data_IF_819373616002
#
_entry.id   IF_819373616002
#
_cell.length_a   1.000
_cell.length_b   1.000
_cell.length_c   1.000
_cell.angle_alpha   90.00
_cell.angle_beta   90.00
_cell.angle_gamma   90.00
#
_symmetry.space_group_name_H-M   'P 1'
#
loop_
_entity.id
_entity.type
_entity.pdbx_description
1 polymer ?
#
# COMPACT_ATOMS: atom_id res chain seq x y z
N UNK A 1 -11.60 -12.22 44.07
CA UNK A 1 -10.38 -12.19 42.98
C UNK A 1 -11.20 -12.49 41.64
N UNK A 2 -11.62 -13.58 41.29
CA UNK A 2 -12.62 -13.96 40.13
C UNK A 2 -12.91 -12.60 39.11
N UNK A 3 -13.87 -11.79 39.64
CA UNK A 3 -14.32 -10.74 39.03
C UNK A 3 -13.35 -9.68 38.60
N UNK A 4 -12.53 -9.67 39.07
CA UNK A 4 -11.28 -8.71 38.68
C UNK A 4 -10.38 -9.09 37.48
N UNK A 5 -10.21 -10.49 37.16
CA UNK A 5 -9.60 -11.37 35.92
C UNK A 5 -10.64 -11.45 34.76
N UNK A 6 -11.85 -11.34 34.98
CA UNK A 6 -12.37 -10.78 33.50
C UNK A 6 -12.78 -9.47 33.15
N UNK A 7 -12.49 -8.52 33.66
CA UNK A 7 -12.38 -7.23 33.23
C UNK A 7 -11.22 -6.85 32.97
N UNK A 8 -10.26 -7.73 33.16
CA UNK A 8 -8.60 -7.45 32.61
C UNK A 8 -8.53 -7.89 31.21
N UNK A 9 -9.09 -9.00 31.12
CA UNK A 9 -9.28 -9.92 30.40
C UNK A 9 -10.01 -9.46 28.79
N UNK A 10 -10.87 -8.50 29.19
CA UNK A 10 -12.18 -7.85 28.38
C UNK A 10 -11.47 -6.51 27.65
N UNK A 11 -10.76 -5.88 28.67
CA UNK A 11 -9.80 -4.63 28.60
C UNK A 11 -8.48 -5.15 27.19
N UNK A 12 -8.13 -6.42 27.03
CA UNK A 12 -6.89 -6.32 26.26
C UNK A 12 -7.27 -7.45 24.72
N UNK A 13 -8.69 -7.33 24.23
CA UNK A 13 -9.06 -7.28 23.02
C UNK A 13 -9.54 -5.96 22.49
N UNK A 14 -8.98 -4.93 22.55
CA UNK A 14 -9.76 -3.24 21.74
C UNK A 14 -8.43 -3.12 21.11
N UNK A 15 -7.50 -4.09 20.41
CA UNK A 15 -6.11 -3.47 19.89
C UNK A 15 -6.23 -3.48 18.08
N UNK A 16 -6.97 -4.40 17.73
CA UNK A 16 -7.31 -4.28 16.46
C UNK A 16 -7.43 -3.24 15.38
N UNK A 17 -6.85 -2.37 15.38
CA UNK A 17 -7.29 -0.84 14.93
C UNK A 17 -5.94 -1.49 13.45
N UNK A 18 -6.28 -1.26 12.16
CA UNK A 18 -6.00 -1.25 11.22
C UNK A 18 -4.31 -0.34 11.27
N UNK A 19 -3.56 -0.59 11.64
CA UNK A 19 -2.54 0.69 11.56
C UNK A 19 -1.54 0.76 10.45
N UNK A 20 -1.24 2.42 10.24
CA UNK A 20 -0.36 2.36 8.72
C UNK A 20 1.01 1.38 8.85
N UNK A 21 1.59 0.95 8.16
CA UNK A 21 2.82 0.26 7.50
C UNK A 21 3.75 1.38 8.48
N UNK A 22 4.85 0.61 9.48
CA UNK A 22 5.41 1.31 9.84
C UNK A 22 6.42 1.94 8.82
N UNK A 23 7.30 1.99 7.52
CA UNK A 23 7.49 2.52 6.63
C UNK A 23 6.98 3.31 5.79
N UNK A 24 5.38 3.31 6.26
CA UNK A 24 4.57 4.89 5.53
C UNK A 24 4.49 5.58 6.85
N UNK A 25 4.70 5.51 8.20
CA UNK A 25 4.86 6.64 9.19
C UNK A 25 5.66 7.70 8.53
N UNK A 26 5.23 8.71 9.86
CA UNK A 26 6.01 10.10 9.64
C UNK A 26 5.19 11.50 9.69
N UNK A 27 5.85 12.23 9.49
CA UNK A 27 5.49 14.22 9.26
C UNK A 27 4.97 14.11 7.72
N UNK A 28 4.34 14.05 7.36
CA UNK A 28 3.97 14.80 5.89
C UNK A 28 3.05 16.28 5.52
N UNK A 29 3.07 16.84 4.90
CA UNK A 29 2.23 17.98 4.00
C UNK A 29 0.87 16.91 3.79
N UNK A 30 0.07 17.66 4.51
CA UNK A 30 -1.66 16.79 3.73
C UNK A 30 -1.76 17.76 2.45
N UNK A 31 -1.70 16.95 1.11
CA UNK A 31 -1.26 17.44 -0.04
C UNK A 31 -2.11 16.17 -0.96
N UNK A 32 -1.95 16.88 -2.51
CA UNK A 32 -2.39 16.02 -3.34
C UNK A 32 -1.21 16.14 -4.46
N UNK A 33 -1.10 15.44 -5.56
CA UNK A 33 -0.78 15.39 -6.59
C UNK A 33 -1.53 17.17 -7.32
N UNK A 34 -2.49 17.02 -7.76
CA UNK A 34 -3.26 17.96 -7.76
C UNK A 34 -2.95 19.42 -7.46
N UNK A 35 -3.10 19.72 -5.90
CA UNK A 35 -2.60 20.77 -5.19
C UNK A 35 -1.27 19.87 -4.25
N UNK A 36 -0.45 19.97 -5.21
CA UNK A 36 1.45 19.50 -4.70
C UNK A 36 1.55 21.01 -3.79
N UNK A 37 2.10 20.29 -2.38
CA UNK A 37 2.88 21.53 -1.59
C UNK A 37 4.08 22.16 -2.54
N UNK A 38 5.08 23.18 -1.81
CA UNK A 38 6.21 23.45 -1.87
C UNK A 38 7.20 22.48 -2.47
N UNK A 39 8.64 22.74 -3.28
CA UNK A 39 9.64 21.76 -3.31
C UNK A 39 10.43 21.82 -2.45
N UNK A 40 10.42 20.68 -1.82
CA UNK A 40 11.42 20.33 -0.88
C UNK A 40 10.66 19.81 0.82
N UNK A 41 9.20 19.95 0.08
CA UNK A 41 8.44 19.40 1.10
C UNK A 41 8.07 17.83 1.22
N UNK A 42 8.16 17.09 2.81
CA UNK A 42 8.05 15.88 2.40
C UNK A 42 6.05 15.31 2.27
N UNK A 43 5.81 14.44 1.11
CA UNK A 43 4.74 13.76 1.34
C UNK A 43 4.68 12.18 1.22
N UNK A 44 3.40 12.05 1.35
CA UNK A 44 2.79 10.74 1.56
C UNK A 44 1.38 10.37 0.61
N UNK A 45 2.13 10.07 -0.69
CA UNK A 45 0.99 9.82 -1.87
C UNK A 45 0.73 8.30 -2.79
N UNK A 46 -0.30 8.31 -2.68
CA UNK A 46 -0.44 6.66 -3.62
C UNK A 46 -1.75 6.66 -4.00
N UNK A 47 -1.65 5.27 -5.12
CA UNK A 47 -2.58 5.07 -6.20
C UNK A 47 -2.07 4.06 -7.13
N UNK A 48 -2.76 4.28 -8.38
CA UNK A 48 -2.22 2.86 -8.86
C UNK A 48 -0.95 3.27 -9.93
N UNK A 49 -0.14 2.01 -9.98
CA UNK A 49 0.87 1.86 -10.74
C UNK A 49 0.46 2.44 -12.31
N UNK A 50 1.06 3.45 -13.36
CA UNK A 50 0.46 3.43 -14.43
C UNK A 50 1.47 3.13 -15.42
N UNK A 51 2.81 3.26 -15.17
CA UNK A 51 4.12 2.88 -15.97
C UNK A 51 4.86 2.67 -14.84
N UNK A 52 6.39 1.94 -15.11
CA UNK A 52 7.28 1.79 -14.83
C UNK A 52 8.71 2.08 -15.97
N UNK A 53 9.42 2.78 -15.41
CA UNK A 53 10.48 3.25 -16.43
C UNK A 53 12.21 3.39 -15.61
N UNK A 54 12.59 2.24 -16.21
CA UNK A 54 14.15 2.49 -15.64
C UNK A 54 15.09 2.85 -16.27
N UNK A 55 15.63 3.78 -15.78
CA UNK A 55 16.66 4.53 -15.91
C UNK A 55 17.95 4.06 -15.76
N UNK A 56 19.11 4.97 -16.29
CA UNK A 56 20.55 4.50 -16.04
C UNK A 56 21.19 4.27 -14.37
N UNK A 57 20.46 5.52 -13.62
CA UNK A 57 20.61 5.12 -11.63
C UNK A 57 19.28 5.20 -11.67
N UNK A 58 18.40 5.29 -11.83
CA UNK A 58 17.07 5.62 -11.18
C UNK A 58 16.09 4.73 -11.81
N UNK A 59 14.59 4.21 -11.33
CA UNK A 59 13.77 4.15 -11.56
C UNK A 59 12.80 4.89 -11.30
N UNK A 60 11.51 5.00 -11.98
CA UNK A 60 10.40 5.92 -11.98
C UNK A 60 9.34 5.36 -12.20
N UNK A 61 8.44 5.83 -11.16
CA UNK A 61 6.98 5.23 -11.25
C UNK A 61 6.46 6.27 -11.46
N UNK A 62 5.11 5.91 -12.81
CA UNK A 62 4.36 6.82 -12.99
C UNK A 62 2.73 6.16 -12.03
N UNK A 63 1.91 7.23 -11.57
CA UNK A 63 1.25 6.96 -10.34
C UNK A 63 -0.36 7.37 -10.92
N UNK A 64 -1.14 7.17 -11.02
CA UNK A 64 -2.39 7.69 -10.93
C UNK A 64 -3.24 7.66 -9.44
N UNK A 65 -2.73 8.76 -8.66
CA UNK A 65 -3.12 9.23 -7.31
C UNK A 65 -4.56 9.11 -6.82
N UNK A 66 -4.56 8.55 -5.86
CA UNK A 66 -6.04 8.53 -5.39
C UNK A 66 -5.84 9.08 -3.88
N UNK A 67 -6.82 9.08 -2.85
CA UNK A 67 -7.25 9.43 -1.89
C UNK A 67 -6.26 8.36 -1.20
N UNK A 68 -5.76 8.70 0.63
CA UNK A 68 -5.28 7.42 1.06
C UNK A 68 -6.37 7.70 2.34
N UNK A 69 -6.73 6.13 2.47
CA UNK A 69 -7.68 5.57 3.70
C UNK A 69 -6.67 5.74 5.17
N UNK A 70 -7.28 5.53 6.03
CA UNK A 70 -6.74 5.43 7.54
C UNK A 70 -5.37 4.60 7.55
N UNK A 71 -5.27 3.82 6.85
CA UNK A 71 -4.02 2.74 6.86
C UNK A 71 -3.07 3.03 6.06
N UNK A 72 -3.23 4.55 5.29
CA UNK A 72 -2.45 4.52 3.90
C UNK A 72 -2.46 4.21 2.86
N UNK A 73 -3.28 2.91 2.09
CA UNK A 73 -3.73 2.72 1.24
C UNK A 73 -4.41 3.53 0.78
N UNK A 74 -4.86 3.49 -0.68
CA UNK A 74 -5.09 4.23 -1.53
C UNK A 74 -6.98 3.33 -1.39
N UNK A 75 -7.40 4.71 -1.70
CA UNK A 75 -9.02 4.28 -1.73
C UNK A 75 -9.71 3.86 -3.03
N UNK A 76 -9.93 2.72 -2.91
CA UNK A 76 -10.57 2.85 -4.59
C UNK A 76 -11.97 3.15 -4.91
N UNK A 77 -11.61 4.52 -5.54
CA UNK A 77 -12.65 5.30 -6.00
C UNK A 77 -12.07 5.50 -7.68
N UNK A 78 -13.55 6.32 -8.03
CA UNK A 78 -13.45 6.64 -9.10
C UNK A 78 -12.83 8.14 -9.93
N UNK A 79 -12.41 9.01 -8.40
CA UNK A 79 -11.96 10.26 -8.85
C UNK A 79 -10.16 9.99 -8.64
N UNK A 80 -9.78 10.31 -8.94
CA UNK A 80 -8.13 10.47 -9.02
C UNK A 80 -7.91 11.99 -8.60
N UNK A 81 -6.85 11.79 -7.81
CA UNK A 81 -5.90 13.50 -7.06
C UNK A 81 -5.02 13.95 -7.78
N UNK A 82 -5.13 13.20 -9.28
CA UNK A 82 -4.06 13.76 -10.11
C UNK A 82 -2.98 12.34 -10.60
N UNK A 83 -2.09 13.20 -10.56
CA UNK A 83 -0.82 12.00 -11.22
C UNK A 83 0.43 12.46 -10.41
N UNK A 84 0.85 11.93 -10.97
CA UNK A 84 2.86 11.91 -9.95
C UNK A 84 3.81 11.09 -10.60
N UNK A 85 4.49 11.58 -10.37
CA UNK A 85 6.12 10.71 -10.72
C UNK A 85 6.63 10.43 -9.60
N UNK A 86 7.05 9.55 -9.24
CA UNK A 86 7.91 8.63 -7.83
C UNK A 86 9.12 8.17 -8.27
N UNK A 87 10.15 8.90 -8.09
CA UNK A 87 11.61 7.98 -8.60
C UNK A 87 12.64 7.73 -7.35
N UNK A 88 12.98 6.71 -7.75
CA UNK A 88 14.03 6.12 -6.38
C UNK A 88 15.20 5.99 -6.86
N UNK A 89 16.49 5.79 -6.27
CA UNK A 89 17.69 5.75 -6.76
C UNK A 89 17.73 4.04 -7.15
N UNK A 90 18.11 3.79 -8.17
CA UNK A 90 18.74 2.79 -8.54
C UNK A 90 17.78 1.50 -9.36
N UNK A 91 18.07 0.70 -9.62
CA UNK A 91 17.20 -0.36 -10.93
C UNK A 91 16.02 -0.98 -9.71
N UNK A 92 14.03 -1.12 -10.34
CA UNK A 92 13.55 -1.76 -9.35
C UNK A 92 13.03 -2.69 -10.60
N UNK A 93 12.56 -3.78 -10.55
CA UNK A 93 12.01 -4.84 -11.30
C UNK A 93 10.89 -4.17 -11.78
N UNK A 94 10.48 -4.22 -12.91
CA UNK A 94 9.49 -3.31 -13.80
C UNK A 94 8.65 -4.48 -13.39
N UNK A 95 8.40 -5.97 -13.65
CA UNK A 95 7.17 -6.61 -13.00
C UNK A 95 6.92 -7.16 -11.80
N UNK A 96 7.66 -6.23 -10.56
CA UNK A 96 7.25 -6.21 -9.37
C UNK A 96 6.09 -5.20 -9.42
N UNK A 97 5.82 -4.15 -10.16
CA UNK A 97 5.17 -3.17 -10.31
C UNK A 97 4.15 -3.00 -11.40
N UNK A 98 3.34 -4.30 -11.63
CA UNK A 98 2.75 -4.26 -12.74
C UNK A 98 1.33 -2.98 -12.85
N UNK A 99 1.50 -2.71 -13.69
CA UNK A 99 0.17 -1.88 -14.24
C UNK A 99 -1.22 -2.11 -13.27
N UNK A 100 -2.23 -0.83 -12.35
CA UNK A 100 -3.14 -1.59 -11.75
C UNK A 100 -2.99 -1.81 -10.56
N UNK A 101 -1.65 -1.71 -9.84
CA UNK A 101 -1.11 -2.29 -8.76
C UNK A 101 -1.20 -1.17 -7.49
N UNK A 102 -1.39 -0.80 -6.62
CA UNK A 102 -1.41 -0.18 -5.22
C UNK A 102 0.00 -0.08 -4.54
N UNK A 103 0.11 1.46 -4.92
CA UNK A 103 1.43 1.82 -4.06
C UNK A 103 1.17 2.87 -3.58
N UNK A 104 2.02 3.21 -2.04
CA UNK A 104 1.98 4.14 -1.66
C UNK A 104 3.34 4.90 -1.61
N UNK A 105 3.73 5.76 -1.80
CA UNK A 105 5.04 6.26 -1.85
C UNK A 105 5.23 7.29 -1.03
N UNK A 106 6.37 7.50 -0.43
CA UNK A 106 6.78 8.44 0.62
C UNK A 106 8.09 8.68 -0.03
N UNK A 107 8.60 10.59 0.37
CA UNK A 107 9.53 11.44 -0.34
C UNK A 107 9.26 12.39 -0.39
N UNK A 108 10.18 13.21 -0.93
CA UNK A 108 10.54 14.85 -0.97
C UNK A 108 10.13 15.25 -2.08
N UNK A 109 9.18 15.92 -2.31
CA UNK A 109 8.89 16.69 -4.07
C UNK A 109 10.29 17.63 -4.54
N UNK A 110 10.53 17.03 -5.45
CA UNK A 110 11.87 17.11 -6.24
C UNK A 110 11.44 18.70 -7.22
N UNK A 111 10.55 18.82 -8.10
CA UNK A 111 9.93 19.35 -8.87
C UNK A 111 8.75 19.05 -9.30
N UNK A 112 9.04 18.99 -11.09
CA UNK A 112 7.87 18.48 -11.77
C UNK A 112 8.62 18.59 -12.90
N UNK A 113 7.64 17.43 -13.77
CA UNK A 113 7.95 17.14 -14.98
C UNK A 113 7.13 17.46 -15.80
N UNK A 114 7.38 18.12 -16.99
CA UNK A 114 6.77 17.94 -18.62
C UNK A 114 6.34 16.10 -18.71
N UNK A 115 5.33 15.89 -19.16
CA UNK A 115 5.03 14.72 -20.38
C UNK A 115 3.52 14.50 -20.94
N UNK A 116 2.98 13.76 -21.13
CA UNK A 116 2.13 13.49 -22.50
C UNK A 116 0.77 12.67 -21.20
N UNK A 117 -0.32 12.91 -21.24
CA UNK A 117 -1.06 11.58 -21.06
C UNK A 117 -1.81 11.65 -22.73
N UNK A 118 -2.13 10.63 -23.17
CA UNK A 118 -2.40 10.57 -24.41
C UNK A 118 -1.81 11.60 -25.36
N UNK A 119 -2.46 13.01 -25.72
CA UNK A 119 -2.07 14.25 -26.65
C UNK A 119 -2.06 15.19 -26.00
N UNK A 120 -2.54 15.16 -24.51
CA UNK A 120 -2.43 16.18 -23.47
C UNK A 120 -0.76 16.86 -22.95
N UNK A 121 -0.67 17.68 -22.99
CA UNK A 121 0.38 18.31 -22.08
C UNK A 121 -0.22 17.93 -20.48
N UNK A 122 1.02 17.55 -20.10
CA UNK A 122 0.58 17.33 -18.13
C UNK A 122 1.62 17.44 -17.13
N UNK A 123 1.90 18.44 -16.36
CA UNK A 123 2.88 18.53 -15.50
C UNK A 123 2.74 17.56 -14.56
N UNK A 124 3.79 16.61 -14.47
CA UNK A 124 3.56 15.91 -13.03
C UNK A 124 4.49 16.47 -11.90
N UNK A 125 4.20 16.13 -11.07
CA UNK A 125 4.83 16.76 -9.81
C UNK A 125 5.69 15.58 -9.79
N UNK A 126 7.17 15.75 -9.46
CA UNK A 126 7.77 14.53 -8.90
C UNK A 126 8.38 14.58 -7.57
N UNK A 127 8.59 13.17 -7.13
CA UNK A 127 8.89 13.06 -6.05
C UNK A 127 9.76 11.79 -5.52
N UNK A 128 11.22 12.47 -4.95
CA UNK A 128 12.35 11.80 -4.86
C UNK A 128 12.09 10.86 -3.61
N UNK A 129 11.64 9.44 -3.97
CA UNK A 129 11.00 8.62 -3.20
C UNK A 129 12.08 7.84 -2.41
N UNK A 130 11.85 7.76 -0.73
CA UNK A 130 12.16 7.55 -0.11
C UNK A 130 11.73 5.89 0.33
N UNK A 131 10.36 5.95 0.05
CA UNK A 131 9.86 4.33 -0.06
C UNK A 131 8.54 4.47 -0.78
N UNK A 132 9.22 3.19 -1.52
CA UNK A 132 7.64 2.82 -2.50
C UNK A 132 6.91 1.61 -1.78
N UNK A 133 6.19 1.61 -1.14
CA UNK A 133 5.20 0.48 -0.77
C UNK A 133 4.12 0.05 -1.89
N UNK A 134 4.61 -1.28 -2.21
CA UNK A 134 3.34 -2.01 -2.96
C UNK A 134 2.57 -2.87 -1.91
N UNK A 135 0.97 -2.50 -1.99
CA UNK A 135 -0.19 -3.23 -1.27
C UNK A 135 -0.38 -4.61 -2.00
N UNK A 136 -0.45 -5.81 -0.99
CA UNK A 136 -0.93 -6.52 -1.75
C UNK A 136 -2.23 -6.53 -2.40
N UNK A 137 -2.82 -7.52 -3.42
CA UNK A 137 -3.62 -7.50 -4.26
C UNK A 137 -4.72 -7.29 -2.87
N UNK A 138 -5.84 -6.60 -3.61
CA UNK A 138 -7.27 -7.18 -2.95
C UNK A 138 -7.63 -8.25 -2.91
N UNK A 139 -7.97 -8.81 -2.26
CA UNK A 139 -8.68 -10.58 -2.22
C UNK A 139 -10.34 -9.85 -2.56
N UNK A 140 -10.38 -10.15 -3.83
CA UNK A 140 -11.34 -10.44 -4.58
C UNK A 140 -12.43 -11.41 -3.48
N UNK A 141 -12.94 -10.98 -2.15
CA UNK A 141 -14.12 -12.11 -1.39
C UNK A 141 -15.19 -11.93 -2.63
N UNK A 142 -14.82 -13.05 -3.44
CA UNK A 142 -16.36 -13.57 -4.01
C UNK A 142 -17.10 -13.36 -2.85
N UNK A 143 -17.93 -12.31 -2.78
CA UNK A 143 -19.68 -12.82 -2.33
C UNK A 143 -20.13 -13.56 -3.22
N UNK A 144 -20.11 -15.23 -2.87
CA UNK A 144 -20.62 -15.73 -3.27
C UNK A 144 -21.67 -16.37 -2.20
N UNK A 145 -22.77 -15.30 -3.08
CA UNK A 145 -24.21 -15.57 -2.57
C UNK A 145 -24.10 -16.68 -3.67
N UNK A 146 -23.80 -18.24 -3.66
CA UNK A 146 -23.84 -18.93 -3.85
C UNK A 146 -25.63 -19.19 -4.04
N UNK A 147 -26.46 -19.21 -4.64
CA UNK A 147 -27.61 -19.18 -4.86
C UNK A 147 -27.64 -20.41 -3.61
N UNK A 148 -28.17 -19.73 -2.98
CA UNK A 148 -28.86 -21.52 -1.64
C UNK A 148 -29.96 -21.87 -2.47
N UNK A 149 -29.59 -22.69 -3.27
CA UNK A 149 -30.03 -23.74 -3.67
C UNK A 149 -31.08 -24.33 -2.42
N UNK A 150 -31.86 -23.37 -2.00
CA UNK A 150 -33.84 -23.78 -1.36
C UNK A 150 -34.42 -24.64 -2.68
N UNK A 151 -33.66 -26.00 -2.16
CA UNK A 151 -34.69 -27.61 -2.99
C UNK A 151 -35.81 -27.08 -1.90
N UNK A 152 -36.89 -26.99 -2.72
CA UNK A 152 -38.54 -26.65 -1.98
C UNK A 152 -38.33 -28.42 -1.39
N UNK A 153 -37.70 -29.39 -2.37
CA UNK A 153 -38.39 -30.73 -2.50
C UNK A 153 -37.39 -31.63 -1.06
N UNK A 154 -36.38 -31.44 -0.53
CA UNK A 154 -35.58 -32.19 0.63
C UNK A 154 -36.05 -31.24 1.62
N UNK A 155 -37.61 -31.57 2.06
CA UNK A 155 -37.78 -31.33 3.53
C UNK A 155 -36.95 -31.54 4.63
N UNK A 156 -37.20 -31.21 6.37
CA UNK A 156 -36.33 -31.63 7.19
C UNK A 156 -35.92 -32.71 7.89
N UNK A 157 -36.00 -33.65 6.83
CA UNK A 157 -35.52 -34.94 7.39
C UNK A 157 -33.90 -35.79 7.03
N UNK A 158 -33.67 -34.58 6.28
CA UNK A 158 -32.19 -35.80 6.35
C UNK A 158 -30.80 -35.17 7.12
N UNK A 159 -31.21 -34.96 8.55
CA UNK A 159 -30.33 -35.63 9.67
C UNK A 159 -29.68 -36.40 9.97
N UNK A 160 -29.05 -37.08 10.20
CA UNK A 160 -28.60 -38.14 10.65
C UNK A 160 -26.90 -38.16 9.97
N UNK A 161 -26.23 -38.13 10.86
CA UNK A 161 -24.76 -39.02 10.29
C UNK A 161 -23.50 -38.30 9.72
N UNK A 162 -22.22 -37.43 10.34
CA UNK A 162 -21.15 -37.16 10.16
C UNK A 162 -20.47 -36.39 11.29
N UNK A 163 -19.99 -36.97 11.83
CA UNK A 163 -18.66 -36.76 13.18
C UNK A 163 -17.96 -36.44 11.76
N UNK A 164 -17.12 -35.37 11.58
CA UNK A 164 -16.68 -34.59 10.49
C UNK A 164 -15.61 -33.79 11.67
N UNK A 165 -14.33 -34.27 12.68
CA UNK A 165 -13.27 -33.65 12.84
C UNK A 165 -12.37 -33.22 11.40
N UNK A 166 -12.46 -31.70 11.55
CA UNK A 166 -11.67 -31.18 10.78
C UNK A 166 -11.22 -30.08 10.88
N UNK A 167 -10.28 -29.59 12.00
CA UNK A 167 -9.65 -28.11 12.57
C UNK A 167 -8.61 -28.53 11.53
N UNK A 168 -8.58 -27.29 10.16
CA UNK A 168 -8.16 -27.13 9.77
C UNK A 168 -7.23 -25.35 9.90
N UNK A 169 -6.52 -25.65 10.84
CA UNK A 169 -5.64 -24.11 10.96
C UNK A 169 -5.07 -23.85 9.35
N UNK A 170 -5.73 -23.45 8.49
CA UNK A 170 -4.76 -23.00 7.36
C UNK A 170 -4.39 -21.20 7.97
N UNK A 171 -2.96 -21.27 8.45
CA UNK A 171 -2.59 -20.01 8.88
C UNK A 171 -2.44 -19.24 7.63
N UNK A 172 -3.11 -18.47 7.23
CA UNK A 172 -2.96 -17.60 6.44
C UNK A 172 -1.59 -16.99 5.94
N UNK A 173 -0.70 -17.13 4.60
CA UNK A 173 0.27 -16.99 4.32
C UNK A 173 -0.12 -15.86 3.17
N UNK A 174 -1.15 -15.01 3.93
CA UNK A 174 -1.31 -13.66 2.16
C UNK A 174 -0.32 -13.24 1.92
N UNK A 175 -0.18 -12.57 0.33
CA UNK A 175 1.29 -11.85 -0.09
C UNK A 175 2.09 -11.08 0.55
N UNK A 176 3.46 -11.34 1.39
CA UNK A 176 3.94 -10.23 1.44
C UNK A 176 4.21 -9.29 0.89
N UNK A 177 3.46 -7.62 1.41
CA UNK A 177 3.87 -6.73 0.96
C UNK A 177 5.44 -6.01 0.43
N UNK A 178 6.01 -5.80 -0.73
CA UNK A 178 7.27 -5.56 -1.46
C UNK A 178 7.39 -4.23 -1.08
N UNK A 179 8.13 -4.13 0.20
CA UNK A 179 8.70 -2.43 0.66
C UNK A 179 10.12 -2.56 0.16
N UNK A 180 10.25 -1.51 -0.57
CA UNK A 180 11.72 -1.21 -1.38
C UNK A 180 12.07 0.12 -0.35
N UNK A 181 12.87 0.39 0.60
CA UNK A 181 13.62 1.72 1.28
C UNK A 181 15.02 1.47 0.58
N UNK A 182 14.96 3.33 0.44
CA UNK A 182 16.13 3.58 0.11
C UNK A 182 17.49 3.35 1.64
N UNK A 183 18.33 3.07 1.19
CA UNK A 183 19.77 2.63 2.09
C UNK A 183 19.74 3.85 2.55
N UNK A 184 19.91 4.09 3.49
CA UNK A 184 20.33 5.26 4.39
C UNK A 184 22.14 5.49 4.59
N UNK A 185 22.56 5.95 3.08
CA UNK A 185 24.12 6.05 3.56
C UNK A 185 24.75 6.42 4.48
N UNK A 186 25.13 5.60 5.40
CA UNK A 186 26.21 6.09 6.41
C UNK A 186 27.63 6.86 6.20
N UNK A 187 27.61 7.95 6.41
CA UNK A 187 28.85 8.54 5.78
C UNK A 187 30.05 7.85 6.12
N UNK A 188 31.04 7.65 5.56
CA UNK A 188 32.11 7.54 6.35
C UNK A 188 32.81 8.37 7.06
N UNK A 189 33.23 7.24 8.12
CA UNK A 189 34.13 8.15 9.07
C UNK A 189 35.30 9.08 8.58
N UNK A 190 35.06 10.29 9.21
CA UNK A 190 36.14 11.28 8.75
C UNK A 190 37.67 10.58 8.90
N UNK A 191 38.33 10.20 7.94
CA UNK A 191 39.47 9.56 8.13
C UNK A 191 39.64 10.93 9.09
N UNK A 192 40.72 10.40 10.10
CA UNK A 192 41.50 10.77 11.20
C UNK A 192 43.34 11.27 10.24
N UNK A 193 43.45 12.55 9.94
CA UNK A 193 44.91 12.03 9.62
C UNK A 193 45.63 11.85 10.94
N UNK A 194 46.24 10.98 10.60
CA UNK A 194 47.69 10.79 11.32
C UNK A 194 49.05 11.48 11.24
N UNK A 195 49.06 12.51 12.10
CA UNK A 195 50.45 13.29 11.69
C UNK A 195 51.77 12.59 11.89
#
# INVERSE_FOLDING_TARGET
>A
MLKYLSVAVALLSLGACATVPASLQGKYVASTPRAAPPIGETVRWGGEVIKVEPKADTTCLEVLAHELGGTARPIDTDRSAGRFIACQDGFIEPGDYPKGREVTVVGRLSGTVTGRVGEFDYVYPRVAADTMYLWPKRSQRATGYGPGFYDPFWGPWGGYGGYGFGGGYYGGFGPRPIIIVKPRHHAPPAGGRRK
#
